data_IF_934353075341
#
_entry.id   IF_934353075341
#
_cell.length_a   1.000
_cell.length_b   1.000
_cell.length_c   1.000
_cell.angle_alpha   90.00
_cell.angle_beta   90.00
_cell.angle_gamma   90.00
#
_symmetry.space_group_name_H-M   'P 1'
#
loop_
_entity.id
_entity.type
_entity.pdbx_description
1 polymer ?
#
# COMPACT_ATOMS: atom_id res chain seq x y z
N UNK A 1 -6.13 16.13 25.13
CA UNK A 1 -7.02 15.71 23.74
C UNK A 1 -6.77 14.64 23.00
N UNK A 2 -7.47 13.69 23.15
CA UNK A 2 -6.97 12.31 22.63
C UNK A 2 -7.24 12.90 21.09
N UNK A 3 -6.04 12.57 20.36
CA UNK A 3 -6.27 11.87 18.66
C UNK A 3 -7.16 10.77 18.48
N UNK A 4 -7.93 10.39 18.38
CA UNK A 4 -8.49 9.66 17.98
C UNK A 4 -7.83 8.72 16.68
N UNK A 5 -7.08 7.88 16.85
CA UNK A 5 -6.57 7.44 15.49
C UNK A 5 -7.23 6.81 14.67
N UNK A 6 -8.32 6.90 13.99
CA UNK A 6 -9.34 6.54 13.22
C UNK A 6 -9.55 7.05 12.10
N UNK A 7 -8.77 7.67 11.16
CA UNK A 7 -8.62 8.61 10.44
C UNK A 7 -8.53 7.93 8.90
N UNK A 8 -9.51 7.27 7.89
CA UNK A 8 -9.04 6.47 6.45
C UNK A 8 -8.47 7.30 5.95
N UNK A 9 -7.83 6.78 4.24
CA UNK A 9 -7.16 7.69 3.99
C UNK A 9 -7.79 8.90 3.57
N UNK A 10 -6.08 9.91 3.50
CA UNK A 10 -6.57 11.16 3.32
C UNK A 10 -6.70 11.29 1.76
N UNK A 11 -7.68 13.40 1.58
CA UNK A 11 -7.37 13.59 0.28
C UNK A 11 -6.43 12.81 -1.25
N UNK A 12 -5.40 13.31 -0.34
CA UNK A 12 -4.04 12.82 -1.08
C UNK A 12 -4.15 11.79 -1.37
N UNK A 13 -4.03 10.25 -0.94
CA UNK A 13 -4.35 9.26 -0.96
C UNK A 13 -4.99 8.71 -1.79
N UNK A 14 -6.58 9.04 -1.55
CA UNK A 14 -7.93 8.36 -2.37
C UNK A 14 -7.68 9.18 -3.68
N UNK A 15 -6.47 10.61 -4.08
CA UNK A 15 -6.54 10.86 -5.16
C UNK A 15 -5.12 10.24 -6.10
N UNK A 16 -4.46 10.03 -5.05
CA UNK A 16 -3.32 8.67 -6.10
C UNK A 16 -4.03 7.71 -6.18
N UNK A 17 -5.28 6.86 -5.68
CA UNK A 17 -5.87 5.74 -5.89
C UNK A 17 -6.61 6.07 -7.00
N UNK A 18 -7.02 7.09 -7.28
CA UNK A 18 -8.00 7.67 -8.64
C UNK A 18 -7.53 7.97 -9.43
N UNK A 19 -6.74 8.34 -10.01
CA UNK A 19 -5.26 8.74 -10.91
C UNK A 19 -4.74 7.30 -11.06
N UNK A 20 -4.49 6.44 -10.52
CA UNK A 20 -4.18 4.89 -10.58
C UNK A 20 -5.39 4.14 -11.39
N UNK A 21 -6.80 4.06 -10.69
CA UNK A 21 -7.88 3.43 -11.32
C UNK A 21 -7.85 3.84 -12.66
N UNK A 22 -7.85 5.43 -13.10
CA UNK A 22 -8.28 5.99 -14.34
C UNK A 22 -6.83 5.52 -15.32
N UNK A 23 -5.54 5.43 -14.87
CA UNK A 23 -4.56 4.91 -16.31
C UNK A 23 -4.31 3.12 -16.01
N UNK A 24 -4.95 2.40 -15.20
CA UNK A 24 -5.29 1.06 -15.37
C UNK A 24 -6.81 1.00 -15.82
N UNK A 25 -7.78 1.70 -15.98
CA UNK A 25 -9.36 1.56 -17.18
C UNK A 25 -8.62 1.68 -18.54
N UNK A 26 -7.71 2.03 -19.23
CA UNK A 26 -7.23 2.16 -20.29
C UNK A 26 -6.48 1.05 -20.96
N UNK A 27 -6.15 0.04 -20.25
CA UNK A 27 -5.58 -1.19 -20.37
C UNK A 27 -6.77 -2.31 -20.72
N UNK A 28 -6.39 -3.67 -20.77
CA UNK A 28 -6.80 -4.69 -20.97
C UNK A 28 -6.88 -5.49 -19.61
N UNK A 29 -7.76 -6.22 -19.38
CA UNK A 29 -8.42 -7.18 -18.39
C UNK A 29 -6.94 -8.08 -17.97
N UNK A 30 -5.99 -8.49 -18.51
CA UNK A 30 -4.96 -9.02 -18.31
C UNK A 30 -3.70 -8.13 -17.76
N UNK A 31 -3.45 -7.17 -18.52
CA UNK A 31 -2.41 -6.09 -18.28
C UNK A 31 -2.61 -5.78 -17.03
N UNK A 32 -3.86 -5.40 -16.62
CA UNK A 32 -4.20 -5.14 -15.35
C UNK A 32 -4.28 -5.84 -13.92
N UNK A 33 -4.21 -7.61 -14.42
CA UNK A 33 -3.74 -8.12 -14.02
C UNK A 33 -2.18 -8.58 -13.36
N UNK A 34 -1.54 -8.36 -14.23
CA UNK A 34 0.03 -8.52 -14.54
C UNK A 34 0.48 -7.21 -13.60
N UNK A 35 -0.21 -5.87 -13.90
CA UNK A 35 0.20 -4.91 -12.65
C UNK A 35 -0.14 -5.51 -11.27
N UNK A 36 -1.17 -5.80 -11.01
CA UNK A 36 -1.65 -6.47 -9.75
C UNK A 36 -0.45 -7.59 -8.85
N UNK A 37 -0.38 -8.17 -9.49
CA UNK A 37 0.77 -9.51 -9.16
C UNK A 37 2.15 -8.32 -9.30
N UNK A 38 2.28 -7.81 -10.03
CA UNK A 38 3.36 -7.19 -9.75
C UNK A 38 3.45 -5.73 -8.20
N UNK A 39 2.30 -4.99 -8.38
CA UNK A 39 2.10 -4.25 -6.78
C UNK A 39 2.71 -5.62 -5.88
N UNK A 40 1.84 -6.66 -5.81
CA UNK A 40 2.07 -8.06 -4.55
C UNK A 40 3.25 -7.97 -4.46
N UNK A 41 3.80 -8.20 -5.55
CA UNK A 41 5.69 -8.85 -5.28
C UNK A 41 6.78 -7.45 -4.84
N UNK A 42 6.08 -6.38 -5.18
CA UNK A 42 6.83 -5.13 -4.94
C UNK A 42 6.53 -5.13 -3.79
N UNK A 43 4.98 -4.87 -3.15
CA UNK A 43 4.59 -4.62 -1.37
C UNK A 43 5.53 -5.50 -0.83
N UNK A 44 5.86 -7.36 -0.74
CA UNK A 44 6.35 -8.26 -0.36
C UNK A 44 7.74 -7.98 -0.25
N UNK A 45 8.57 -7.23 -1.02
CA UNK A 45 9.61 -6.76 -0.53
C UNK A 45 9.93 -5.53 0.73
N UNK A 46 9.12 -4.91 0.84
CA UNK A 46 9.15 -4.28 1.76
C UNK A 46 8.43 -4.84 3.22
N UNK A 47 7.92 -5.85 3.18
CA UNK A 47 7.48 -6.38 4.18
C UNK A 47 8.92 -7.60 5.28
N UNK A 48 9.89 -6.51 5.62
CA UNK A 48 10.19 -7.04 6.80
C UNK A 48 10.26 -6.29 8.33
N UNK A 49 10.81 -7.04 9.26
CA UNK A 49 10.64 -6.36 10.53
C UNK A 49 11.13 -4.80 10.70
N UNK A 50 12.57 -4.97 9.91
CA UNK A 50 13.08 -3.38 10.05
C UNK A 50 12.38 -2.26 9.40
N UNK A 51 11.37 -2.37 8.43
CA UNK A 51 10.55 -1.69 7.79
C UNK A 51 9.74 -1.56 8.80
N UNK A 52 9.37 -2.67 9.57
CA UNK A 52 7.63 -2.29 10.56
C UNK A 52 8.15 -1.77 11.42
N UNK A 53 9.20 -1.67 11.86
CA UNK A 53 9.54 -1.28 13.35
C UNK A 53 9.76 0.32 13.19
N UNK A 54 10.18 0.38 12.20
CA UNK A 54 10.57 2.10 11.52
C UNK A 54 9.38 2.66 11.37
N UNK A 55 8.22 1.97 10.42
CA UNK A 55 7.10 2.30 10.29
C UNK A 55 5.77 2.16 11.64
N UNK A 56 6.18 1.30 12.63
CA UNK A 56 5.33 1.61 13.76
C UNK A 56 6.09 2.88 14.86
N UNK A 57 7.36 3.63 14.41
CA UNK A 57 8.13 4.58 15.55
C UNK A 57 7.00 5.74 14.31
N UNK A 58 7.09 5.90 13.30
CA UNK A 58 6.83 7.30 12.94
C UNK A 58 5.23 7.50 12.59
N UNK A 59 4.79 5.98 12.43
CA UNK A 59 3.08 6.59 11.97
C UNK A 59 2.25 5.69 13.22
N UNK A 60 2.81 4.99 14.07
CA UNK A 60 1.63 4.62 14.77
C UNK A 60 2.56 4.51 16.14
N UNK A 61 3.05 5.21 16.85
CA UNK A 61 3.82 5.53 18.27
C UNK A 61 3.26 4.60 18.91
N UNK A 62 3.42 3.44 19.70
CA UNK A 62 2.99 2.79 20.61
C UNK A 62 1.86 2.40 20.57
N UNK A 63 0.86 2.15 19.44
CA UNK A 63 -0.30 1.39 18.47
C UNK A 63 -0.03 -0.31 18.03
N UNK A 64 1.35 -0.13 17.27
CA UNK A 64 1.73 -0.82 16.43
C UNK A 64 0.85 -1.41 15.18
N UNK A 65 1.28 -1.48 14.03
CA UNK A 65 1.16 -1.66 12.51
C UNK A 65 -0.05 -2.68 12.42
N UNK A 66 0.25 -4.03 13.26
CA UNK A 66 -0.63 -5.43 12.57
C UNK A 66 0.07 -5.89 10.85
N UNK A 67 -0.55 -6.69 10.43
CA UNK A 67 -0.37 -7.21 9.83
C UNK A 67 -1.31 -5.82 8.62
N UNK A 68 -2.15 -5.95 8.79
CA UNK A 68 -3.49 -4.87 7.74
C UNK A 68 -2.98 -3.65 7.77
N UNK A 69 -2.56 -3.06 8.71
CA UNK A 69 -1.89 -1.52 8.35
C UNK A 69 -0.86 -1.27 7.71
N UNK A 70 0.18 -2.52 7.99
CA UNK A 70 0.99 -2.99 6.91
C UNK A 70 1.12 -3.04 6.01
N UNK A 71 0.03 -3.47 5.25
CA UNK A 71 -0.42 -3.56 4.16
C UNK A 71 -0.67 -2.15 3.31
N UNK A 72 -0.93 -1.40 4.02
CA UNK A 72 -1.42 0.14 3.48
C UNK A 72 -0.37 0.83 3.27
N UNK A 73 0.72 0.70 4.77
CA UNK A 73 1.47 1.31 4.38
C UNK A 73 2.66 1.25 3.13
N UNK A 74 3.09 -0.05 2.90
CA UNK A 74 4.17 -0.71 1.84
C UNK A 74 3.09 0.20 0.97
N UNK A 75 1.55 -0.02 0.66
CA UNK A 75 0.93 0.41 -0.42
C UNK A 75 1.58 1.86 -0.52
N UNK A 76 1.39 2.49 0.46
CA UNK A 76 1.40 4.15 1.14
C UNK A 76 2.66 4.56 0.15
N UNK A 77 3.83 3.90 0.41
CA UNK A 77 5.69 3.67 0.18
C UNK A 77 5.08 3.95 -1.46
N UNK A 78 4.46 2.90 -2.12
CA UNK A 78 4.68 2.32 -3.34
C UNK A 78 3.83 3.74 -4.27
N UNK A 79 2.75 3.97 -3.25
CA UNK A 79 2.45 5.37 -4.06
C UNK A 79 2.88 6.49 -4.30
N UNK A 80 3.82 6.74 -3.38
CA UNK A 80 4.92 7.74 -3.72
C UNK A 80 6.09 7.69 -4.64
N UNK A 81 5.91 6.69 -5.19
CA UNK A 81 6.70 5.97 -7.14
C UNK A 81 8.17 5.49 -6.06
N UNK A 82 8.60 4.98 -7.45
CA UNK A 82 9.94 4.22 -7.89
C UNK A 82 11.29 5.07 -6.67
N UNK A 83 11.84 5.39 -6.64
CA UNK A 83 12.70 6.31 -5.64
C UNK A 83 12.03 6.71 -4.30
N UNK A 84 10.58 6.49 -3.63
CA UNK A 84 10.74 6.39 -2.56
C UNK A 84 10.78 5.10 -1.81
N UNK A 85 9.94 4.02 -2.82
CA UNK A 85 9.98 2.42 -2.62
C UNK A 85 11.30 2.30 -2.55
N UNK A 86 12.82 2.61 -3.09
CA UNK A 86 13.80 1.86 -3.55
C UNK A 86 14.70 2.59 -2.18
N UNK A 87 14.14 3.97 -1.83
CA UNK A 87 15.10 4.66 -0.92
C UNK A 87 14.58 3.77 0.46
N UNK A 88 13.63 3.61 1.07
CA UNK A 88 13.04 2.94 2.33
C UNK A 88 13.37 1.57 1.73
N UNK A 89 13.58 0.82 0.40
CA UNK A 89 14.22 -0.49 0.79
C UNK A 89 15.64 -0.32 0.98
N UNK A 90 16.41 0.61 0.90
CA UNK A 90 18.05 0.33 1.09
C UNK A 90 17.86 0.84 2.61
N UNK A 91 17.24 2.22 3.04
CA UNK A 91 17.19 2.73 4.47
C UNK A 91 16.10 2.70 4.70
N UNK A 92 15.09 2.17 5.62
CA UNK A 92 14.26 2.75 6.47
C UNK A 92 13.88 4.13 7.12
N UNK A 93 15.17 4.44 7.51
CA UNK A 93 15.20 5.70 8.02
C UNK A 93 14.68 7.10 7.32
N UNK A 94 14.76 7.07 5.85
CA UNK A 94 13.95 8.11 5.06
C UNK A 94 12.25 7.89 4.58
N UNK A 95 11.90 7.18 5.44
CA UNK A 95 10.35 7.03 5.95
C UNK A 95 10.10 8.65 6.48
N UNK A 96 11.13 9.17 6.97
CA UNK A 96 11.20 10.49 8.01
C UNK A 96 11.03 11.77 7.32
N UNK A 97 11.51 12.11 5.81
CA UNK A 97 12.01 12.69 4.82
C UNK A 97 10.19 12.96 4.22
N UNK A 98 9.71 12.06 4.28
CA UNK A 98 8.26 11.86 3.06
C UNK A 98 7.62 13.12 3.34
N UNK A 99 6.98 13.53 2.22
CA UNK A 99 6.48 15.38 2.29
C UNK A 99 4.40 15.19 2.64
N UNK A 100 4.38 14.21 2.86
CA UNK A 100 2.91 14.36 3.51
C UNK A 100 2.79 13.35 5.03
N UNK A 101 4.62 12.85 5.91
CA UNK A 101 4.34 12.16 6.93
C UNK A 101 3.60 12.86 8.21
N UNK A 102 3.98 13.99 7.88
CA UNK A 102 3.00 14.97 9.35
C UNK A 102 1.78 15.12 8.76
N UNK A 103 1.30 14.62 8.18
CA UNK A 103 -0.70 15.06 7.53
C UNK A 103 -1.48 13.57 8.30
N UNK A 104 -0.31 12.41 8.26
CA UNK A 104 -0.89 11.11 8.51
C UNK A 104 -0.14 10.09 6.93
N UNK A 105 0.97 9.19 7.95
CA UNK A 105 1.13 8.14 6.97
C UNK A 105 0.56 7.02 7.13
N UNK A 106 0.89 5.69 6.01
CA UNK A 106 0.90 4.40 6.35
C UNK A 106 -0.85 4.08 5.55
N UNK A 107 -1.61 5.33 5.10
CA UNK A 107 -2.82 5.23 5.17
C UNK A 107 -2.89 5.03 3.52
N UNK A 108 -2.46 3.98 2.89
CA UNK A 108 -2.79 3.20 1.27
C UNK A 108 -3.34 2.72 0.47
N UNK A 109 -4.76 1.91 1.60
CA UNK A 109 -5.18 1.20 1.17
C UNK A 109 -5.71 1.01 -0.29
N UNK A 110 -6.06 2.13 -0.61
CA UNK A 110 -7.20 2.77 -1.25
C UNK A 110 -6.29 2.55 -2.53
N UNK A 111 -4.98 2.76 -2.72
CA UNK A 111 -4.19 2.77 -3.71
C UNK A 111 -3.93 1.32 -4.05
N UNK A 112 -3.64 0.24 -2.81
CA UNK A 112 -3.43 -1.29 -3.13
C UNK A 112 -4.42 -1.54 -3.34
N UNK A 113 -5.44 -1.19 -3.27
CA UNK A 113 -6.92 -1.95 -3.64
C UNK A 113 -7.26 -1.91 -4.89
N UNK A 114 -6.75 -0.29 -5.79
CA UNK A 114 -7.09 0.15 -7.03
C UNK A 114 -7.05 -1.24 -8.29
N UNK A 115 -6.06 -1.89 -8.17
CA UNK A 115 -5.91 -2.52 -9.79
C UNK A 115 -7.08 -3.94 -9.30
N UNK A 116 -7.12 -4.61 -8.34
CA UNK A 116 -7.61 -5.62 -7.81
C UNK A 116 -9.18 -4.95 -8.35
N UNK A 117 -9.53 -4.07 -8.12
CA UNK A 117 -11.13 -3.40 -8.23
C UNK A 117 -11.28 -3.16 -9.68
N UNK A 118 -10.47 -2.78 -10.15
CA UNK A 118 -10.09 -2.13 -11.93
C UNK A 118 -10.50 -3.87 -12.93
N UNK A 119 -9.57 -4.53 -12.33
CA UNK A 119 -9.78 -5.93 -12.67
C UNK A 119 -11.55 -6.49 -12.60
N UNK A 120 -11.48 -6.68 -11.44
CA UNK A 120 -12.98 -7.51 -11.12
C UNK A 120 -14.13 -6.37 -12.19
N UNK A 121 -14.45 -5.57 -12.05
CA UNK A 121 -14.94 -4.83 -12.65
C UNK A 121 -14.92 -5.13 -14.36
N UNK A 122 -13.79 -4.91 -14.89
CA UNK A 122 -13.63 -5.51 -16.23
C UNK A 122 -14.40 -6.90 -16.17
N UNK A 123 -13.65 -7.75 -15.43
CA UNK A 123 -14.12 -9.35 -15.65
C UNK A 123 -15.38 -9.57 -15.23
N UNK A 124 -15.91 -8.97 -13.96
CA UNK A 124 -17.52 -9.16 -13.59
C UNK A 124 -17.09 -10.64 -12.47
N UNK A 125 -15.81 -10.58 -12.08
CA UNK A 125 -15.19 -11.39 -11.32
C UNK A 125 -15.66 -11.27 -9.76
N UNK A 126 -15.57 -12.12 -8.53
CA UNK A 126 -15.25 -12.03 -7.61
C UNK A 126 -13.83 -11.93 -6.66
N UNK A 127 -13.49 -11.00 -5.98
CA UNK A 127 -12.65 -11.70 -5.32
C UNK A 127 -11.76 -12.68 -5.06
N UNK A 128 -12.64 -13.61 -4.38
CA UNK A 128 -12.68 -14.82 -4.22
C UNK A 128 -12.11 -15.83 -5.44
N UNK A 129 -12.99 -15.42 -6.62
CA UNK A 129 -12.96 -16.25 -7.97
C UNK A 129 -11.89 -15.57 -8.60
N UNK A 130 -11.38 -14.34 -8.23
CA UNK A 130 -10.25 -13.33 -9.25
C UNK A 130 -8.86 -14.29 -9.56
N UNK A 131 -8.54 -15.17 -8.84
CA UNK A 131 -7.07 -15.98 -9.26
C UNK A 131 -6.22 -14.79 -9.01
N UNK A 132 -6.19 -13.92 -8.47
CA UNK A 132 -5.46 -13.08 -7.91
C UNK A 132 -4.37 -13.28 -6.82
N UNK A 133 -3.13 -12.80 -6.29
CA UNK A 133 -2.73 -13.16 -5.16
C UNK A 133 -3.34 -12.08 -4.42
N UNK A 134 -3.39 -12.02 -2.83
CA UNK A 134 -3.42 -10.97 -1.84
C UNK A 134 -2.65 -10.33 -1.67
N UNK A 135 -3.15 -8.62 -1.05
CA UNK A 135 -1.79 -8.26 -0.70
C UNK A 135 -1.27 -8.01 0.61
N UNK A 136 -2.50 -8.69 1.32
CA UNK A 136 -1.85 -9.01 2.76
C UNK A 136 -1.50 -10.57 2.90
N UNK A 137 -0.26 -9.92 3.46
CA UNK A 137 0.42 -11.44 3.69
C UNK A 137 0.19 -12.44 5.22
N UNK A 138 0.18 -13.88 4.60
CA UNK A 138 -0.60 -14.44 5.80
C UNK A 138 0.11 -14.97 7.19
N UNK A 139 1.64 -14.46 7.04
CA UNK A 139 2.51 -15.06 7.94
C UNK A 139 3.82 -13.44 7.75
N UNK A 140 3.93 -13.98 9.35
CA UNK A 140 4.63 -12.55 10.14
C UNK A 140 5.98 -12.31 9.20
N UNK A 141 6.13 -10.61 9.21
CA UNK A 141 7.15 -10.25 8.36
C UNK A 141 8.41 -11.00 8.57
N UNK A 142 9.32 -11.44 7.81
CA UNK A 142 10.70 -12.03 7.77
C UNK A 142 11.54 -10.62 8.47
N UNK A 143 12.57 -11.61 9.26
CA UNK A 143 13.54 -11.45 9.84
C UNK A 143 14.64 -10.29 9.03
#
# INVERSE_FOLDING_TARGET
MERSCSGGATDGDRRQAHALKRALAGLDADEVADFHRTLVRVSRTLYTREIAGEADALCLPGLGLGDDLFTDFRSWVIAHGQAAYDGVRADPSLLAAFPDIERGCGRGEPFGEAALDVYLRKTGRTAARSGLPVLEPSRPPKA
#
